data_IF_200977947566
#
_entry.id   IF_200977947566
#
_cell.length_a   1.000
_cell.length_b   1.000
_cell.length_c   1.000
_cell.angle_alpha   90.00
_cell.angle_beta   90.00
_cell.angle_gamma   90.00
#
_symmetry.space_group_name_H-M   'P 1'
#
loop_
_entity.id
_entity.type
_entity.pdbx_description
1 polymer ?
#
# COMPACT_ATOMS: atom_id res chain seq x y z
N UNK A 1 -10.06 -21.69 -18.85
CA UNK A 1 -8.85 -20.78 -18.69
C UNK A 1 -9.07 -19.84 -18.20
N UNK A 2 -8.72 -20.46 -16.48
CA UNK A 2 -8.32 -18.79 -15.75
C UNK A 2 -7.21 -18.42 -15.88
N UNK A 3 -7.33 -17.23 -16.49
CA UNK A 3 -6.65 -15.79 -16.49
C UNK A 3 -6.03 -16.09 -14.94
N UNK A 4 -4.55 -16.04 -14.96
CA UNK A 4 -3.79 -15.84 -13.94
C UNK A 4 -4.11 -14.61 -12.99
N UNK A 5 -4.64 -14.66 -11.90
CA UNK A 5 -5.04 -13.12 -11.49
C UNK A 5 -3.96 -11.70 -11.53
N UNK A 6 -3.97 -11.63 -11.90
CA UNK A 6 -2.51 -10.50 -12.09
C UNK A 6 -2.79 -10.06 -10.57
N UNK A 7 -1.11 -10.21 -9.57
CA UNK A 7 -1.32 -9.71 -8.50
C UNK A 7 -2.21 -8.19 -8.05
N UNK A 8 -2.91 -8.05 -7.56
CA UNK A 8 -3.13 -6.71 -6.59
C UNK A 8 -2.51 -5.58 -6.41
N UNK A 9 -2.76 -4.29 -7.19
CA UNK A 9 -2.10 -3.50 -6.24
C UNK A 9 -2.06 -3.46 -5.06
N UNK A 10 -0.65 -3.06 -4.27
CA UNK A 10 -0.97 -3.06 -2.50
C UNK A 10 -0.33 -1.11 -2.50
N UNK A 11 -1.41 -1.06 -1.30
CA UNK A 11 -0.82 0.30 -0.85
C UNK A 11 -0.79 0.38 0.35
N UNK A 12 1.10 0.62 1.09
CA UNK A 12 1.46 0.62 2.10
C UNK A 12 1.31 2.09 2.50
N UNK A 13 1.06 2.39 4.10
CA UNK A 13 1.00 3.13 5.08
C UNK A 13 1.56 2.78 6.14
N UNK A 14 1.30 3.93 7.11
CA UNK A 14 1.52 3.88 8.57
C UNK A 14 -0.07 3.67 9.32
N UNK A 15 0.01 2.87 9.88
CA UNK A 15 -0.93 2.94 10.87
C UNK A 15 -0.64 3.94 12.20
N UNK A 16 0.59 3.92 12.17
CA UNK A 16 0.49 4.65 13.72
C UNK A 16 0.49 6.16 13.46
N UNK A 17 0.31 6.82 12.62
CA UNK A 17 0.24 7.86 12.03
C UNK A 17 -1.15 8.50 11.84
N UNK A 18 -2.02 9.27 12.50
CA UNK A 18 -2.67 9.91 12.72
C UNK A 18 -3.54 10.37 11.34
N UNK A 19 -2.90 10.89 10.28
CA UNK A 19 -3.09 11.23 9.18
C UNK A 19 -3.14 10.27 8.16
N UNK A 20 -2.37 9.78 8.09
CA UNK A 20 -2.35 8.42 6.75
C UNK A 20 -3.21 7.17 7.21
N UNK A 21 -3.33 7.04 9.13
CA UNK A 21 -4.20 6.11 9.12
C UNK A 21 -6.07 6.61 8.70
N UNK A 22 -5.95 7.94 8.90
CA UNK A 22 -7.18 8.56 8.35
C UNK A 22 -7.58 8.49 6.90
N UNK A 23 -6.51 8.96 6.29
CA UNK A 23 -6.62 8.70 4.61
C UNK A 23 -6.43 7.26 4.00
N UNK A 24 -6.46 6.17 4.95
CA UNK A 24 -6.56 5.24 4.29
C UNK A 24 -7.81 5.04 4.52
N UNK A 25 -8.50 4.88 5.69
CA UNK A 25 -9.48 4.70 6.31
C UNK A 25 -10.88 5.47 5.65
N UNK A 26 -10.30 6.48 4.78
CA UNK A 26 -11.39 6.92 3.70
C UNK A 26 -11.12 6.59 2.26
N UNK A 27 -10.20 5.65 2.23
CA UNK A 27 -9.94 5.16 1.02
C UNK A 27 -10.72 3.78 0.97
N UNK A 28 -10.78 3.09 1.92
CA UNK A 28 -11.08 1.96 2.42
C UNK A 28 -12.74 1.69 2.32
N UNK A 29 -13.64 2.48 2.75
CA UNK A 29 -14.84 2.89 1.93
C UNK A 29 -14.98 3.33 1.00
N UNK A 30 -14.39 3.32 -0.33
CA UNK A 30 -14.79 3.69 -1.46
C UNK A 30 -15.17 2.68 -2.55
N UNK A 31 -16.05 2.33 -3.55
CA UNK A 31 -16.22 1.56 -3.96
C UNK A 31 -14.50 0.90 -4.62
N UNK A 32 -14.37 -0.83 -5.08
CA UNK A 32 -13.05 -0.62 -5.86
C UNK A 32 -12.06 -0.75 -4.57
N UNK A 33 -12.20 -0.48 -3.26
CA UNK A 33 -11.24 -0.96 -1.82
C UNK A 33 -10.65 -2.36 -1.95
N UNK A 34 -11.94 -3.64 -2.14
CA UNK A 34 -11.30 -4.76 -2.29
C UNK A 34 -10.66 -5.16 -3.41
N UNK A 35 -10.03 -4.23 -4.08
CA UNK A 35 -9.01 -4.21 -5.44
C UNK A 35 -8.10 -3.90 -4.70
N UNK A 36 -7.80 -3.71 -4.33
CA UNK A 36 -6.01 -3.23 -3.38
C UNK A 36 -5.57 -4.22 -2.06
N UNK A 37 -4.55 -4.50 -2.05
CA UNK A 37 -3.74 -5.01 -1.17
C UNK A 37 -3.74 -3.93 0.09
N UNK A 38 -3.88 -3.90 1.34
CA UNK A 38 -3.37 -2.86 2.16
C UNK A 38 -2.47 -3.39 3.05
N UNK A 39 -1.50 -2.91 3.32
CA UNK A 39 -0.13 -3.27 4.05
C UNK A 39 0.26 -1.96 5.10
N UNK A 40 -0.03 -2.16 6.05
CA UNK A 40 0.60 -1.47 7.76
C UNK A 40 1.78 -1.63 7.88
N UNK A 41 2.58 -0.99 7.54
CA UNK A 41 4.08 -0.74 7.42
C UNK A 41 4.51 -0.93 9.44
N UNK A 42 3.96 -0.28 9.78
CA UNK A 42 3.99 -0.57 11.16
C UNK A 42 4.06 -2.40 11.99
N UNK A 43 3.32 -3.31 11.39
CA UNK A 43 2.99 -4.71 11.47
C UNK A 43 3.27 -5.94 10.25
N UNK A 44 3.92 -5.06 9.56
CA UNK A 44 4.50 -5.67 8.09
C UNK A 44 5.93 -6.66 8.14
N UNK A 45 6.21 -7.98 7.88
CA UNK A 45 7.41 -8.07 7.94
C UNK A 45 8.74 -7.10 6.21
N UNK A 46 9.25 -6.58 6.65
CA UNK A 46 10.43 -6.21 5.74
C UNK A 46 10.31 -6.34 4.19
N UNK A 47 10.39 -8.25 4.44
CA UNK A 47 9.97 -8.75 3.39
C UNK A 47 8.60 -8.50 2.53
N UNK A 48 7.62 -7.97 2.93
CA UNK A 48 6.26 -7.53 2.00
C UNK A 48 6.37 -6.04 1.45
N UNK A 49 7.39 -5.34 2.01
CA UNK A 49 7.83 -4.06 1.22
C UNK A 49 8.00 -4.40 -0.15
N UNK A 50 9.15 -5.33 -0.58
CA UNK A 50 9.84 -5.76 -1.82
C UNK A 50 10.54 -4.59 -2.23
N UNK A 51 10.92 -4.36 -3.25
CA UNK A 51 12.38 -4.12 -3.76
C UNK A 51 11.77 -2.61 -3.83
N UNK A 52 12.48 -1.41 -3.72
CA UNK A 52 12.63 -0.20 -3.42
C UNK A 52 11.59 0.51 -2.91
N UNK A 53 11.33 0.11 -2.00
CA UNK A 53 10.50 0.77 -0.78
C UNK A 53 10.70 0.61 0.47
N UNK A 54 11.88 1.63 1.59
CA UNK A 54 12.13 1.44 2.84
C UNK A 54 11.20 1.05 3.67
N UNK A 55 10.97 0.91 4.97
CA UNK A 55 10.58 1.02 5.89
C UNK A 55 10.03 2.79 6.60
N UNK A 56 11.19 3.36 6.15
CA UNK A 56 11.12 4.61 6.79
C UNK A 56 11.11 5.85 5.78
N UNK A 57 10.52 5.31 4.59
CA UNK A 57 10.24 5.98 3.49
C UNK A 57 8.70 6.01 3.65
N UNK A 58 8.00 4.34 3.34
CA UNK A 58 6.70 4.16 3.98
C UNK A 58 5.93 4.49 5.24
N UNK A 59 6.53 5.05 6.09
CA UNK A 59 6.30 6.05 7.01
C UNK A 59 6.58 7.32 7.09
N UNK A 60 6.68 7.53 6.17
CA UNK A 60 7.08 9.20 6.28
C UNK A 60 4.98 9.40 5.34
N UNK A 61 4.92 8.45 4.02
CA UNK A 61 3.39 8.98 3.23
C UNK A 61 3.66 7.93 2.50
N UNK A 62 2.19 7.46 2.09
CA UNK A 62 1.35 6.42 1.43
C UNK A 62 2.29 6.45 -0.14
N UNK A 63 2.55 4.86 -0.41
CA UNK A 63 2.81 4.07 -1.52
C UNK A 63 2.00 3.65 -1.87
N UNK A 64 1.71 2.86 -3.55
CA UNK A 64 1.17 2.60 -4.15
C UNK A 64 2.24 1.28 -5.31
N UNK A 65 2.70 0.41 -4.70
CA UNK A 65 3.00 -0.50 -5.28
C UNK A 65 2.21 -0.99 -6.92
N UNK A 66 2.04 -0.89 -8.23
CA UNK A 66 1.15 -1.83 -8.88
C UNK A 66 0.96 -3.03 -9.18
N UNK A 67 0.15 -3.15 -9.87
CA UNK A 67 0.14 -5.04 -10.25
C UNK A 67 1.46 -5.56 -11.27
N UNK A 68 2.29 -4.47 -11.70
CA UNK A 68 3.35 -4.43 -12.67
C UNK A 68 4.26 -4.17 -11.87
N UNK A 69 4.54 -4.12 -9.74
CA UNK A 69 5.77 -4.19 -9.70
C UNK A 69 6.04 -2.63 -9.42
N UNK A 70 5.70 -1.32 -10.48
CA UNK A 70 6.20 -0.22 -10.38
C UNK A 70 5.59 0.51 -8.85
N UNK A 71 6.65 1.40 -8.30
CA UNK A 71 6.42 1.95 -7.08
C UNK A 71 5.50 3.62 -7.39
N UNK A 72 4.46 3.90 -6.76
CA UNK A 72 4.45 5.27 -6.79
C UNK A 72 4.21 5.79 -5.53
N UNK A 73 4.95 7.11 -5.27
CA UNK A 73 4.91 7.41 -4.03
C UNK A 73 3.66 8.92 -3.93
N UNK A 74 2.72 9.12 -3.21
CA UNK A 74 2.16 9.46 -2.86
C UNK A 74 2.97 11.55 -2.88
N UNK A 75 2.42 12.48 -3.47
CA UNK A 75 2.81 13.52 -3.11
C UNK A 75 2.78 13.89 -1.97
N UNK A 76 3.68 14.71 -0.69
CA UNK A 76 3.75 15.33 0.18
C UNK A 76 3.42 16.36 0.13
#
# INVERSE_FOLDING_TARGET
MEKPSAPLPTLYFDGACPVCSREVAMYQRQPGADQLRWVDVTRCDAAELGDGLTREAAMARLHLRQADGRLVSGAG
#
